data_IF_183596351250
#
_entry.id   IF_183596351250
#
_cell.length_a   1.000
_cell.length_b   1.000
_cell.length_c   1.000
_cell.angle_alpha   90.00
_cell.angle_beta   90.00
_cell.angle_gamma   90.00
#
_symmetry.space_group_name_H-M   'P 1'
#
loop_
_entity.id
_entity.type
_entity.pdbx_description
1 polymer ?
#
# COMPACT_ATOMS: atom_id res chain seq x y z
N UNK A 1 27.61 26.99 -19.75
CA UNK A 1 28.16 26.31 -18.92
C UNK A 1 28.04 25.61 -17.57
N UNK A 2 27.12 26.82 -17.11
CA UNK A 2 26.37 26.20 -15.54
C UNK A 2 25.36 25.58 -15.06
N UNK A 3 24.05 25.39 -16.45
CA UNK A 3 23.46 24.72 -16.08
C UNK A 3 23.87 22.99 -16.09
N UNK A 4 25.17 23.20 -17.03
CA UNK A 4 25.55 21.91 -17.19
C UNK A 4 26.49 21.14 -15.55
N UNK A 5 27.52 22.19 -15.53
CA UNK A 5 27.89 21.82 -13.76
C UNK A 5 26.76 21.98 -12.59
N UNK A 6 25.89 22.08 -12.60
CA UNK A 6 24.52 22.29 -11.50
C UNK A 6 24.12 20.91 -11.52
N UNK A 7 23.93 20.35 -13.34
CA UNK A 7 23.30 19.54 -13.40
C UNK A 7 24.10 18.15 -13.17
N UNK A 8 25.54 18.29 -13.39
CA UNK A 8 26.53 17.05 -13.19
C UNK A 8 26.57 16.96 -11.43
N UNK A 9 26.90 17.85 -10.91
CA UNK A 9 26.89 18.33 -9.02
C UNK A 9 25.70 17.25 -8.64
N UNK A 10 24.31 17.90 -9.03
CA UNK A 10 23.16 17.09 -8.90
C UNK A 10 23.34 16.31 -9.23
N UNK A 11 23.44 15.18 -10.01
CA UNK A 11 23.74 13.92 -10.34
C UNK A 11 24.96 13.41 -9.66
N UNK A 12 25.61 14.22 -9.13
CA UNK A 12 26.60 13.60 -8.14
C UNK A 12 25.85 13.45 -6.47
N UNK A 13 24.69 14.60 -6.29
CA UNK A 13 24.58 14.59 -4.94
C UNK A 13 23.22 13.52 -5.27
N UNK A 14 22.60 13.09 -6.15
CA UNK A 14 21.52 12.12 -6.36
C UNK A 14 22.33 10.87 -6.39
N UNK A 15 23.87 10.81 -6.87
CA UNK A 15 24.36 9.48 -6.41
C UNK A 15 25.04 9.57 -5.46
N UNK A 16 24.98 10.09 -4.65
CA UNK A 16 25.53 10.18 -2.82
C UNK A 16 24.61 9.84 -1.79
N UNK A 17 23.36 10.53 -2.45
CA UNK A 17 22.19 10.25 -2.16
C UNK A 17 21.38 8.80 -1.62
N UNK A 18 21.85 8.43 -3.10
CA UNK A 18 21.88 6.84 -3.65
C UNK A 18 22.97 6.00 -2.27
N UNK A 19 22.62 5.90 -1.08
CA UNK A 19 23.17 4.66 -0.47
C UNK A 19 23.31 3.66 -1.80
N UNK A 20 24.90 2.94 -1.41
CA UNK A 20 25.30 1.97 -2.05
C UNK A 20 24.51 0.90 -2.09
N UNK A 21 23.43 0.76 -0.90
CA UNK A 21 22.40 -0.31 -1.26
C UNK A 21 21.20 0.59 -1.68
N UNK A 22 21.09 0.84 -3.12
CA UNK A 22 19.94 0.84 -4.05
C UNK A 22 18.44 -0.07 -3.87
N UNK A 23 18.57 -0.74 -2.72
CA UNK A 23 18.02 -1.94 -3.25
C UNK A 23 17.17 -2.02 -1.47
N UNK A 24 17.67 -1.44 -0.37
CA UNK A 24 17.25 -1.15 0.64
C UNK A 24 15.87 -1.25 1.23
N UNK A 25 14.80 -1.49 1.74
CA UNK A 25 13.63 -0.55 1.90
C UNK A 25 12.42 -1.22 2.92
N UNK A 26 11.81 -0.63 3.65
CA UNK A 26 10.66 -0.77 4.75
C UNK A 26 9.81 -0.08 4.26
N UNK A 27 8.52 -1.17 4.02
CA UNK A 27 6.97 -0.68 4.06
C UNK A 27 6.38 -0.19 5.79
N UNK A 28 5.57 0.83 5.14
CA UNK A 28 5.14 1.08 6.80
C UNK A 28 3.79 -0.04 6.86
N UNK A 29 4.15 -0.54 8.41
CA UNK A 29 3.02 -1.64 9.20
C UNK A 29 1.59 -0.58 9.68
N UNK A 30 0.73 -1.11 9.48
CA UNK A 30 -0.62 -0.72 10.28
C UNK A 30 -1.06 -1.88 11.08
N UNK A 31 -1.17 -1.57 12.38
CA UNK A 31 -1.51 -2.11 13.19
C UNK A 31 -3.08 -1.69 13.88
N UNK A 32 -3.49 -2.55 13.80
CA UNK A 32 -5.11 -2.51 14.28
C UNK A 32 -5.41 -3.07 16.37
N UNK A 33 -5.88 -2.37 16.65
CA UNK A 33 -6.17 -2.60 18.26
C UNK A 33 -8.04 -3.68 17.97
N UNK A 34 -8.24 -4.50 18.20
CA UNK A 34 -9.21 -5.08 18.30
C UNK A 34 -10.63 -4.92 19.40
N UNK A 35 -11.67 -5.01 19.21
CA UNK A 35 -12.64 -5.04 19.81
C UNK A 35 -12.43 -5.30 21.69
N UNK A 36 -11.53 -6.93 20.95
CA UNK A 36 -11.23 -7.77 22.76
C UNK A 36 -9.92 -7.55 23.03
N UNK A 37 -8.78 -5.85 22.38
CA UNK A 37 -7.82 -5.89 23.03
C UNK A 37 -6.89 -6.59 22.27
N UNK A 38 -7.03 -7.56 21.24
CA UNK A 38 -6.20 -8.33 20.21
C UNK A 38 -5.50 -7.16 19.46
N UNK A 39 -4.19 -7.41 18.87
CA UNK A 39 -3.76 -6.70 17.70
C UNK A 39 -3.14 -7.25 16.97
N UNK A 40 -3.81 -6.93 15.44
CA UNK A 40 -3.53 -7.69 14.52
C UNK A 40 -2.77 -6.39 13.77
N UNK A 41 -1.75 -7.15 12.61
CA UNK A 41 -0.95 -6.30 11.65
C UNK A 41 -0.89 -6.58 10.70
N UNK A 42 -0.32 -5.69 9.44
CA UNK A 42 -0.35 -5.67 8.15
C UNK A 42 1.49 -6.61 8.23
N UNK A 43 1.77 -6.76 7.38
CA UNK A 43 2.96 -8.26 7.20
C UNK A 43 4.21 -6.58 7.47
N UNK A 44 5.50 -7.13 8.10
CA UNK A 44 6.47 -6.34 8.24
C UNK A 44 7.42 -7.12 6.79
N UNK A 45 7.70 -6.21 5.95
CA UNK A 45 7.87 -5.89 4.41
C UNK A 45 9.26 -5.10 4.62
N UNK A 46 10.19 -5.96 4.88
CA UNK A 46 11.70 -5.26 5.16
C UNK A 46 12.84 -5.72 4.26
N UNK A 47 13.44 -5.39 3.64
CA UNK A 47 14.20 -5.66 2.80
C UNK A 47 15.75 -4.95 2.81
N UNK A 48 17.10 -5.78 2.50
CA UNK A 48 18.36 -5.59 2.39
C UNK A 48 18.74 -5.94 0.59
N UNK A 49 19.64 -4.99 0.52
CA UNK A 49 20.39 -5.17 -1.06
C UNK A 49 21.06 -6.20 -1.11
N UNK A 50 21.25 -6.89 -2.27
CA UNK A 50 22.21 -8.37 -2.57
C UNK A 50 23.33 -8.35 -2.23
N UNK A 51 24.20 -7.27 -2.15
CA UNK A 51 25.46 -7.09 -2.29
C UNK A 51 26.19 -7.74 -1.03
N UNK A 52 27.17 -8.67 -0.75
CA UNK A 52 27.63 -9.03 0.29
C UNK A 52 27.23 -10.16 1.16
N UNK A 53 25.98 -10.84 1.12
CA UNK A 53 25.48 -11.38 2.25
C UNK A 53 25.72 -12.64 2.11
N UNK A 54 27.21 -13.12 1.45
CA UNK A 54 28.11 -14.16 2.05
C UNK A 54 27.85 -14.90 3.10
N UNK A 55 26.78 -16.18 3.32
CA UNK A 55 27.12 -17.17 4.07
C UNK A 55 28.13 -16.21 5.46
N UNK A 56 27.34 -16.03 6.43
CA UNK A 56 27.97 -15.96 8.22
C UNK A 56 27.02 -16.06 9.15
N UNK A 57 26.86 -17.01 9.96
CA UNK A 57 26.29 -16.79 11.61
C UNK A 57 25.60 -15.72 11.96
N UNK A 58 26.00 -14.64 11.07
CA UNK A 58 25.52 -13.06 11.81
C UNK A 58 24.33 -12.07 10.90
N UNK A 59 23.21 -13.10 10.48
CA UNK A 59 22.40 -12.45 9.47
C UNK A 59 21.32 -12.10 10.46
N UNK A 60 21.55 -11.41 11.53
CA UNK A 60 20.15 -10.28 12.25
C UNK A 60 20.12 -9.31 11.73
N UNK A 61 18.74 -8.58 12.08
CA UNK A 61 18.40 -7.77 11.61
C UNK A 61 17.47 -6.86 13.36
N UNK A 62 18.62 -6.07 13.33
CA UNK A 62 18.10 -5.07 14.61
C UNK A 62 16.89 -4.10 14.64
N UNK A 63 15.97 -3.88 15.60
CA UNK A 63 14.76 -3.18 15.58
C UNK A 63 14.75 -2.11 16.53
N UNK A 64 14.63 -0.25 15.97
CA UNK A 64 14.53 -0.03 16.70
C UNK A 64 13.12 0.90 16.91
N UNK A 65 11.91 1.01 17.99
CA UNK A 65 10.39 1.73 18.10
C UNK A 65 10.75 3.07 18.19
N UNK A 66 10.93 4.07 17.93
CA UNK A 66 10.69 5.51 18.39
C UNK A 66 12.06 5.78 18.86
N UNK A 67 12.79 5.36 18.48
CA UNK A 67 14.90 5.48 18.85
C UNK A 67 15.16 4.64 19.88
N UNK A 68 14.30 3.43 20.49
CA UNK A 68 14.77 3.25 21.44
C UNK A 68 14.69 1.09 21.12
N UNK A 69 15.62 0.52 20.93
CA UNK A 69 16.19 -0.67 20.79
C UNK A 69 15.55 -1.53 21.32
N UNK A 70 14.35 -2.90 20.70
CA UNK A 70 13.58 -3.74 21.21
C UNK A 70 14.69 -5.00 21.32
N UNK A 71 14.10 -5.82 22.80
CA UNK A 71 14.37 -7.24 22.40
C UNK A 71 13.17 -8.15 20.98
N UNK A 72 13.96 -8.00 19.97
CA UNK A 72 13.52 -8.44 19.36
C UNK A 72 13.74 -8.47 17.76
N UNK A 73 14.43 -9.49 17.31
CA UNK A 73 14.79 -9.43 15.89
C UNK A 73 14.65 -10.20 14.56
N UNK A 74 15.00 -9.64 13.47
CA UNK A 74 14.62 -10.58 12.59
C UNK A 74 15.92 -11.07 11.68
N UNK A 75 15.43 -12.38 11.37
CA UNK A 75 16.62 -12.81 10.53
C UNK A 75 16.24 -12.35 9.01
N UNK A 76 17.87 -12.16 8.45
CA UNK A 76 17.69 -11.84 6.98
C UNK A 76 18.20 -13.29 6.19
N UNK A 77 16.89 -13.70 5.34
CA UNK A 77 17.42 -14.63 3.79
C UNK A 77 18.25 -14.21 2.93
N UNK A 78 18.45 -15.31 2.14
CA UNK A 78 19.63 -15.01 1.44
C UNK A 78 18.92 -14.44 0.02
N UNK A 79 17.58 -13.84 0.03
CA UNK A 79 17.33 -13.06 -1.52
C UNK A 79 17.17 -11.21 -0.33
N UNK A 80 17.78 -11.41 0.85
CA UNK A 80 17.40 -10.37 1.21
C UNK A 80 16.12 -9.83 2.44
N UNK A 81 15.20 -10.17 1.82
CA UNK A 81 13.78 -10.35 2.85
C UNK A 81 14.38 -10.35 4.20
N UNK A 82 13.67 -9.71 5.34
CA UNK A 82 14.25 -9.87 6.64
C UNK A 82 12.48 -10.29 7.19
N UNK A 83 12.47 -11.32 8.35
CA UNK A 83 11.70 -12.43 8.62
C UNK A 83 11.73 -12.59 10.41
N UNK A 84 10.68 -13.06 10.82
CA UNK A 84 10.54 -12.93 12.48
C UNK A 84 10.88 -14.46 12.29
N UNK A 85 10.88 -15.06 14.09
CA UNK A 85 11.70 -15.95 13.80
C UNK A 85 9.72 -16.62 14.40
N UNK A 86 9.69 -18.48 14.35
CA UNK A 86 8.47 -19.13 14.28
C UNK A 86 8.34 -18.49 15.81
N UNK A 87 8.53 -18.29 16.71
CA UNK A 87 8.24 -17.97 18.11
C UNK A 87 7.28 -16.89 18.43
N UNK A 88 8.11 -16.20 17.45
CA UNK A 88 7.11 -14.67 17.73
C UNK A 88 5.98 -14.31 16.50
N UNK A 89 5.66 -15.21 16.05
CA UNK A 89 4.64 -15.00 14.96
C UNK A 89 3.29 -15.83 15.59
N UNK A 90 3.66 -16.95 16.01
CA UNK A 90 2.47 -17.45 16.93
C UNK A 90 1.77 -17.19 18.04
N UNK A 91 0.79 -17.04 18.37
CA UNK A 91 0.22 -17.14 19.77
C UNK A 91 0.11 -18.14 20.48
N UNK A 92 0.85 -18.14 21.76
CA UNK A 92 0.78 -19.74 22.61
C UNK A 92 -0.31 -19.95 22.98
N UNK A 93 -1.71 -19.86 21.75
CA UNK A 93 -2.75 -20.32 22.48
C UNK A 93 -3.35 -21.53 21.39
N UNK A 94 -2.63 -21.42 20.26
CA UNK A 94 -3.04 -21.81 18.94
C UNK A 94 -1.95 -23.42 19.13
N UNK A 95 -2.07 -23.65 19.84
CA UNK A 95 -1.20 -25.63 19.50
C UNK A 95 -2.23 -26.33 18.76
N UNK A 96 -1.73 -26.06 17.58
CA UNK A 96 -1.94 -27.17 15.84
C UNK A 96 -0.60 -28.41 16.72
N UNK A 97 -1.39 -29.29 17.52
CA UNK A 97 -0.49 -31.17 17.33
C UNK A 97 -0.43 -31.53 15.91
N UNK A 98 0.73 -30.80 15.52
CA UNK A 98 1.39 -31.84 14.26
C UNK A 98 2.95 -31.33 13.91
N UNK A 99 3.58 -32.11 15.33
CA UNK A 99 5.51 -32.09 15.14
C UNK A 99 5.53 -32.15 13.76
N UNK A 100 5.70 -31.20 12.74
CA UNK A 100 6.51 -31.58 11.38
C UNK A 100 8.39 -31.48 11.81
N UNK A 101 8.94 -32.83 11.62
CA UNK A 101 10.20 -32.93 11.85
C UNK A 101 11.38 -32.15 10.23
N UNK A 102 11.95 -31.49 10.97
CA UNK A 102 12.26 -30.38 9.80
C UNK A 102 13.67 -30.74 9.09
N UNK A 103 14.10 -32.35 8.89
CA UNK A 103 14.86 -32.74 8.40
C UNK A 103 14.35 -33.13 6.92
N UNK A 104 13.77 -32.72 6.09
CA UNK A 104 12.57 -33.26 5.19
C UNK A 104 13.10 -31.95 3.82
N UNK A 105 13.09 -30.39 4.66
CA UNK A 105 13.14 -29.49 3.64
C UNK A 105 14.60 -29.59 2.84
N UNK A 106 15.62 -29.49 3.68
CA UNK A 106 17.41 -29.86 3.14
C UNK A 106 17.47 -30.76 1.99
N UNK A 107 16.77 -32.20 1.70
CA UNK A 107 16.76 -33.10 1.19
C UNK A 107 16.24 -33.04 -0.16
N UNK A 108 14.94 -32.02 -0.37
CA UNK A 108 14.61 -32.25 -1.67
C UNK A 108 14.88 -31.08 -2.56
N UNK A 109 15.75 -30.38 -1.41
CA UNK A 109 16.91 -28.74 -2.30
C UNK A 109 17.74 -29.56 -3.19
N UNK A 110 18.37 -30.68 -2.66
CA UNK A 110 19.56 -31.17 -3.45
C UNK A 110 19.18 -32.28 -4.37
N UNK A 111 18.04 -32.75 -4.35
CA UNK A 111 17.31 -33.85 -5.29
C UNK A 111 16.92 -33.05 -6.83
N UNK A 112 16.54 -31.54 -6.75
CA UNK A 112 16.03 -30.86 -7.83
C UNK A 112 17.41 -30.28 -8.55
N UNK A 113 18.71 -29.95 -7.63
CA UNK A 113 19.68 -29.14 -8.24
C UNK A 113 20.27 -30.36 -8.89
N UNK A 114 20.25 -32.17 -8.86
CA UNK A 114 20.74 -33.09 -9.65
C UNK A 114 20.48 -33.22 -10.64
N UNK A 115 18.75 -32.80 -10.97
CA UNK A 115 18.03 -33.16 -12.07
C UNK A 115 18.51 -31.67 -12.94
N UNK A 116 18.34 -30.91 -12.66
CA UNK A 116 18.78 -29.85 -13.73
C UNK A 116 20.08 -29.29 -14.34
N UNK A 117 21.06 -29.98 -13.37
CA UNK A 117 22.20 -29.88 -13.94
C UNK A 117 22.49 -30.95 -15.06
N UNK A 118 21.91 -32.30 -14.79
CA UNK A 118 21.69 -33.06 -16.37
C UNK A 118 21.11 -32.93 -17.34
N UNK A 119 20.13 -31.88 -17.20
CA UNK A 119 19.39 -31.39 -18.59
C UNK A 119 20.02 -30.34 -18.97
N UNK A 120 21.04 -29.34 -18.51
CA UNK A 120 21.80 -28.53 -18.91
C UNK A 120 23.14 -29.24 -19.55
N UNK A 121 23.42 -30.67 -19.45
CA UNK A 121 24.25 -31.35 -20.01
C UNK A 121 24.36 -31.73 -21.20
N UNK A 122 22.65 -31.88 -21.71
CA UNK A 122 21.83 -33.05 -22.61
C UNK A 122 21.82 -31.82 -24.05
N UNK A 123 21.20 -30.56 -23.58
CA UNK A 123 21.08 -29.04 -24.09
C UNK A 123 22.84 -28.64 -24.75
N UNK A 124 23.53 -28.99 -23.86
CA UNK A 124 24.96 -28.57 -24.95
C UNK A 124 25.71 -29.50 -25.42
N UNK A 125 25.07 -30.79 -25.94
CA UNK A 125 25.70 -31.92 -26.68
C UNK A 125 25.03 -31.45 -28.55
N UNK A 126 23.89 -31.18 -27.94
CA UNK A 126 22.59 -31.01 -29.67
C UNK A 126 23.82 -29.45 -30.48
N UNK A 127 23.67 -28.58 -29.97
CA UNK A 127 24.15 -27.33 -30.30
C UNK A 127 25.59 -27.66 -30.78
N UNK A 128 26.50 -28.85 -31.22
CA UNK A 128 28.19 -28.78 -31.90
C UNK A 128 28.21 -29.30 -33.70
N UNK A 129 26.71 -29.52 -34.04
CA UNK A 129 26.88 -30.10 -35.38
C UNK A 129 26.00 -29.40 -36.22
N UNK A 130 26.32 -28.33 -36.56
CA UNK A 130 26.28 -27.78 -37.68
C UNK A 130 27.28 -26.49 -38.47
N UNK A 131 28.70 -27.19 -38.81
CA UNK A 131 29.22 -26.05 -39.52
C UNK A 131 29.46 -25.92 -40.99
N UNK A 132 29.06 -25.25 -42.05
CA UNK A 132 29.96 -25.00 -43.03
C UNK A 132 29.99 -23.90 -43.68
N UNK A 133 30.69 -23.65 -44.06
CA UNK A 133 31.80 -22.20 -45.09
C UNK A 133 31.56 -20.46 -45.08
N UNK A 134 32.85 -19.96 -44.93
CA UNK A 134 33.16 -18.88 -45.09
C UNK A 134 32.68 -17.81 -46.17
N UNK A 135 33.35 -16.52 -45.99
CA UNK A 135 34.32 -15.62 -45.84
C UNK A 135 34.08 -13.96 -45.51
N UNK A 136 35.11 -13.60 -44.23
CA UNK A 136 35.29 -12.46 -43.97
C UNK A 136 35.31 -11.16 -44.55
N UNK A 137 35.11 -10.03 -43.25
CA UNK A 137 35.86 -8.77 -42.98
C UNK A 137 35.62 -8.06 -42.21
N UNK A 138 36.80 -7.50 -41.70
CA UNK A 138 37.24 -6.57 -40.98
C UNK A 138 36.81 -5.90 -39.58
N UNK A 139 37.16 -5.48 -38.70
CA UNK A 139 37.64 -4.79 -37.63
C UNK A 139 36.82 -3.96 -36.38
N UNK A 140 36.67 -4.45 -35.58
CA UNK A 140 36.77 -3.76 -34.15
C UNK A 140 36.85 -4.27 -32.72
N UNK A 141 38.06 -4.07 -32.04
CA UNK A 141 37.93 -4.00 -30.63
C UNK A 141 36.88 -4.08 -29.81
N UNK A 142 36.08 -4.69 -29.57
CA UNK A 142 35.47 -4.88 -28.07
C UNK A 142 35.60 -5.25 -27.09
N UNK A 143 36.42 -4.84 -25.78
CA UNK A 143 36.45 -5.41 -24.66
C UNK A 143 35.47 -6.52 -24.18
N UNK A 144 35.77 -7.47 -23.77
CA UNK A 144 34.81 -8.80 -23.16
C UNK A 144 34.88 -8.41 -21.87
N UNK A 145 33.13 -7.97 -21.20
CA UNK A 145 33.03 -7.77 -19.88
C UNK A 145 32.27 -9.36 -19.98
N UNK A 146 32.58 -10.15 -19.15
CA UNK A 146 31.74 -11.19 -19.23
C UNK A 146 30.75 -11.21 -18.37
N UNK A 147 29.27 -11.08 -18.38
CA UNK A 147 28.69 -10.96 -18.25
C UNK A 147 27.80 -12.11 -16.81
N UNK A 148 28.14 -11.36 -15.59
CA UNK A 148 27.79 -12.00 -14.65
C UNK A 148 26.22 -12.45 -14.72
N UNK A 149 25.59 -13.43 -13.84
CA UNK A 149 24.86 -15.09 -14.09
C UNK A 149 23.67 -13.85 -13.36
N UNK A 150 22.85 -13.30 -13.57
CA UNK A 150 21.68 -12.88 -12.89
C UNK A 150 20.86 -13.74 -12.56
N UNK A 151 20.89 -14.35 -11.96
CA UNK A 151 19.94 -16.10 -11.72
C UNK A 151 19.03 -15.04 -10.55
N UNK A 152 18.19 -14.64 -11.10
CA UNK A 152 16.98 -13.94 -9.49
C UNK A 152 16.31 -15.05 -9.77
N UNK A 153 15.91 -16.10 -9.29
CA UNK A 153 15.31 -17.10 -8.30
C UNK A 153 14.39 -16.72 -7.05
N UNK A 154 13.99 -15.34 -7.70
CA UNK A 154 12.45 -15.51 -6.50
C UNK A 154 11.58 -15.85 -6.72
N UNK A 155 11.47 -17.21 -5.99
CA UNK A 155 10.59 -18.20 -6.00
C UNK A 155 9.11 -16.94 -5.72
N UNK A 156 7.71 -17.23 -5.53
CA UNK A 156 6.83 -16.60 -5.02
C UNK A 156 6.94 -16.90 -3.53
N UNK A 157 7.14 -16.01 -2.90
CA UNK A 157 6.98 -16.37 -1.08
C UNK A 157 5.81 -17.55 -0.62
N UNK A 158 5.81 -18.57 -0.42
CA UNK A 158 5.38 -19.33 -0.06
C UNK A 158 3.95 -18.79 1.21
N UNK A 159 3.06 -19.04 1.46
CA UNK A 159 1.92 -18.48 2.59
C UNK A 159 2.61 -18.54 3.95
N UNK A 160 3.32 -19.91 3.80
CA UNK A 160 3.80 -20.35 5.60
C UNK A 160 4.95 -18.50 5.54
N UNK A 161 5.85 -18.33 4.97
CA UNK A 161 6.87 -17.70 4.84
C UNK A 161 6.27 -16.24 4.99
N UNK A 162 4.71 -15.41 4.46
CA UNK A 162 4.13 -14.55 4.61
C UNK A 162 3.54 -14.65 5.89
N UNK A 163 3.02 -15.35 6.99
CA UNK A 163 3.07 -15.94 8.25
C UNK A 163 4.47 -15.19 8.89
N UNK A 164 5.43 -15.38 8.87
CA UNK A 164 6.18 -15.03 9.58
C UNK A 164 6.87 -13.49 9.41
N UNK A 165 6.52 -13.14 8.60
CA UNK A 165 6.60 -11.42 8.71
C UNK A 165 5.23 -10.55 9.47
N UNK A 166 4.63 -11.40 10.27
CA UNK A 166 3.98 -10.61 10.98
C UNK A 166 4.11 -11.24 12.66
N UNK A 167 3.97 -10.35 13.58
CA UNK A 167 4.27 -10.68 14.76
C UNK A 167 2.59 -10.85 15.46
N UNK A 168 2.80 -11.80 16.61
CA UNK A 168 1.68 -12.09 17.28
C UNK A 168 1.10 -11.37 18.06
N UNK A 169 0.04 -11.04 19.13
CA UNK A 169 -0.62 -10.25 19.32
C UNK A 169 -0.36 -9.54 20.68
N UNK A 170 0.69 -10.61 21.30
CA UNK A 170 1.52 -10.28 22.64
C UNK A 170 3.25 -9.77 22.17
N UNK A 171 3.61 -9.82 21.06
CA UNK A 171 4.57 -9.50 20.74
C UNK A 171 4.36 -7.90 20.49
N UNK A 172 3.47 -7.53 19.39
CA UNK A 172 3.27 -6.44 18.95
C UNK A 172 2.83 -5.42 20.17
N UNK A 173 2.04 -6.25 21.36
CA UNK A 173 1.64 -5.20 22.39
C UNK A 173 2.87 -5.19 23.12
N UNK A 174 4.00 -5.73 23.18
CA UNK A 174 5.24 -5.94 23.87
C UNK A 174 6.40 -4.35 23.38
N UNK A 175 5.50 -4.10 21.50
CA UNK A 175 6.64 -2.51 21.33
C UNK A 175 6.06 -1.23 21.59
N UNK A 176 5.09 -1.09 22.74
CA UNK A 176 5.17 -0.33 23.40
C UNK A 176 4.45 0.99 22.28
N UNK A 177 3.71 0.70 21.34
CA UNK A 177 3.15 1.72 20.45
C UNK A 177 2.00 2.86 21.05
N UNK A 178 2.34 4.19 20.35
CA UNK A 178 1.38 5.25 20.61
C UNK A 178 0.33 5.23 19.86
N UNK A 179 -1.34 5.52 20.22
CA UNK A 179 -1.76 5.42 18.99
C UNK A 179 -1.49 7.01 17.59
N UNK A 180 -1.37 6.05 16.64
CA UNK A 180 -1.07 6.63 15.35
C UNK A 180 0.31 6.46 14.67
N UNK A 181 1.30 7.49 14.24
CA UNK A 181 2.57 6.80 13.71
C UNK A 181 3.54 6.99 15.17
N UNK A 182 4.32 5.80 14.84
CA UNK A 182 5.33 5.35 15.42
C UNK A 182 7.11 4.73 14.65
N UNK A 183 8.10 5.89 15.00
CA UNK A 183 8.93 5.57 13.79
C UNK A 183 9.30 3.71 14.37
N UNK A 184 9.76 3.12 12.82
CA UNK A 184 10.76 1.43 12.91
C UNK A 184 11.90 1.95 12.26
N UNK A 185 13.24 1.68 12.67
CA UNK A 185 14.79 1.29 12.12
C UNK A 185 14.89 0.35 12.01
N UNK A 186 15.79 -0.52 11.20
CA UNK A 186 15.96 -1.75 10.53
C UNK A 186 17.25 -1.20 10.47
N UNK A 187 17.93 -2.37 11.11
CA UNK A 187 19.64 -2.12 10.41
C UNK A 187 20.32 -3.41 11.26
N UNK A 188 21.26 -3.73 9.63
CA UNK A 188 22.00 -4.77 9.79
C UNK A 188 23.68 -4.46 9.88
N UNK A 189 24.14 -5.30 10.07
CA UNK A 189 25.72 -5.06 10.40
C UNK A 189 26.83 -6.41 9.83
N UNK A 190 27.04 -5.93 8.56
CA UNK A 190 27.82 -7.41 7.83
C UNK A 190 29.36 -6.62 7.68
N UNK A 191 30.45 -8.17 7.87
CA UNK A 191 31.37 -7.68 8.13
C UNK A 191 32.27 -7.01 6.94
N UNK A 192 31.51 -7.41 5.31
CA UNK A 192 31.92 -6.38 4.18
C UNK A 192 31.28 -4.84 4.36
N UNK A 193 30.02 -5.06 4.48
CA UNK A 193 29.48 -3.55 4.06
C UNK A 193 29.03 -2.71 5.27
N UNK A 194 29.81 -3.15 6.46
CA UNK A 194 29.34 -2.34 7.70
C UNK A 194 27.77 -2.42 7.77
N UNK A 195 26.96 -1.06 8.87
CA UNK A 195 26.16 -1.19 8.99
C UNK A 195 24.87 -0.76 7.76
N UNK A 196 24.00 -1.25 7.45
CA UNK A 196 23.17 -1.17 6.70
C UNK A 196 21.47 -0.54 7.66
N UNK A 197 20.82 0.24 7.21
CA UNK A 197 19.57 0.41 7.73
C UNK A 197 18.58 1.46 6.80
N UNK A 198 17.16 0.91 6.82
CA UNK A 198 16.33 1.50 6.46
C UNK A 198 14.97 1.94 7.07
N UNK A 199 14.52 2.36 7.21
CA UNK A 199 13.31 3.24 8.44
C UNK A 199 11.79 2.90 7.62
N UNK A 200 11.18 3.15 8.47
CA UNK A 200 9.57 2.98 8.22
C UNK A 200 8.87 3.63 8.95
N UNK A 201 7.33 3.72 9.52
CA UNK A 201 6.40 3.80 10.36
C UNK A 201 5.92 2.65 10.64
N UNK A 202 5.17 2.31 11.75
CA UNK A 202 4.20 1.53 11.96
C UNK A 202 3.17 2.42 12.94
N UNK A 203 2.20 2.10 12.70
CA UNK A 203 0.83 2.90 13.00
C UNK A 203 -0.37 2.18 13.67
N UNK A 204 -0.44 2.76 14.79
CA UNK A 204 -1.81 2.13 15.66
C UNK A 204 -2.54 2.87 15.73
N UNK A 205 -3.61 2.16 14.70
CA UNK A 205 -5.10 2.61 14.93
C UNK A 205 -5.95 1.76 15.63
N UNK A 206 -7.16 2.40 16.43
CA UNK A 206 -8.28 1.87 16.48
C UNK A 206 -9.04 0.78 15.60
N UNK A 207 -9.72 -0.05 15.79
CA UNK A 207 -10.63 -0.77 15.14
C UNK A 207 -11.84 0.02 14.19
N UNK A 208 -12.67 1.21 14.96
CA UNK A 208 -13.60 1.88 14.68
C UNK A 208 -13.18 3.34 13.57
N UNK A 209 -11.99 3.22 13.28
CA UNK A 209 -11.23 3.93 12.56
C UNK A 209 -11.77 3.59 10.98
N UNK A 210 -12.11 5.36 10.41
CA UNK A 210 -12.55 5.19 9.16
C UNK A 210 -11.31 5.99 8.10
N UNK A 211 -11.00 4.95 6.64
CA UNK A 211 -10.21 4.84 6.44
C UNK A 211 -10.26 5.73 4.30
N UNK A 212 -9.52 6.65 4.29
CA UNK A 212 -9.72 7.54 2.76
C UNK A 212 -8.70 7.09 1.99
N UNK A 213 -8.73 6.65 0.98
CA UNK A 213 -7.65 6.10 0.29
C UNK A 213 -7.16 6.99 -0.75
N UNK A 214 -5.98 7.19 -0.95
CA UNK A 214 -5.33 7.66 -1.77
C UNK A 214 -4.31 7.25 -2.76
N UNK A 215 -4.35 7.18 -3.84
CA UNK A 215 -3.20 6.51 -4.82
C UNK A 215 -2.35 7.40 -5.17
N UNK A 216 -1.06 7.88 -5.09
CA UNK A 216 0.22 9.02 -5.20
C UNK A 216 0.34 9.56 -6.59
N UNK A 217 0.59 8.15 -7.70
CA UNK A 217 0.84 8.77 -8.71
C UNK A 217 -0.29 9.29 -9.86
N UNK A 218 -0.07 10.16 -10.26
CA UNK A 218 -1.19 10.75 -11.15
C UNK A 218 -2.58 11.25 -10.22
N UNK A 219 -2.51 11.26 -9.23
CA UNK A 219 -3.51 11.38 -8.07
C UNK A 219 -3.28 12.52 -7.49
N UNK A 220 -2.27 12.20 -6.59
CA UNK A 220 -1.17 13.37 -5.81
C UNK A 220 -0.29 14.23 -7.02
N UNK A 221 0.04 13.79 -7.62
CA UNK A 221 1.18 13.71 -8.67
C UNK A 221 0.41 14.15 -9.86
N UNK A 222 1.05 15.55 -10.62
CA UNK A 222 0.17 15.76 -11.76
C UNK A 222 0.31 14.53 -13.24
N UNK A 223 1.33 13.96 -13.10
CA UNK A 223 1.88 12.89 -13.82
C UNK A 223 2.27 11.57 -12.92
N UNK A 224 2.27 10.41 -14.07
CA UNK A 224 2.50 9.43 -13.55
C UNK A 224 4.00 9.13 -13.96
N UNK A 225 4.46 9.89 -14.84
CA UNK A 225 6.42 9.64 -15.26
C UNK A 225 7.52 10.58 -14.58
N UNK A 226 6.56 11.67 -14.04
CA UNK A 226 7.69 12.90 -12.81
C UNK A 226 8.02 12.14 -11.93
N UNK A 227 7.21 11.25 -10.90
CA UNK A 227 7.48 11.05 -9.83
C UNK A 227 8.85 10.09 -9.26
N UNK A 228 9.07 9.34 -10.66
CA UNK A 228 10.64 9.27 -10.50
C UNK A 228 11.87 9.98 -10.78
N UNK A 229 11.55 11.13 -11.49
CA UNK A 229 12.34 12.28 -11.85
C UNK A 229 12.46 13.32 -10.97
N UNK A 230 13.15 13.46 -10.03
CA UNK A 230 13.61 15.07 -9.66
C UNK A 230 12.95 15.70 -8.67
N UNK A 231 13.03 15.85 -7.66
CA UNK A 231 12.99 16.94 -6.33
C UNK A 231 13.87 17.62 -6.61
N UNK A 232 14.50 18.35 -7.42
CA UNK A 232 15.48 19.34 -7.95
C UNK A 232 15.05 20.33 -8.97
N UNK A 233 14.31 20.00 -9.19
CA UNK A 233 13.37 21.16 -10.31
C UNK A 233 12.31 22.15 -9.52
N UNK A 234 12.62 23.32 -8.68
CA UNK A 234 11.62 24.11 -8.20
C UNK A 234 10.01 23.95 -8.71
N UNK A 235 9.17 23.34 -8.32
CA UNK A 235 7.80 23.66 -8.66
C UNK A 235 6.99 22.73 -8.33
N UNK A 236 5.88 23.21 -7.93
CA UNK A 236 5.10 21.84 -7.29
C UNK A 236 4.12 20.80 -7.75
N UNK A 237 4.83 19.90 -7.85
CA UNK A 237 4.81 18.94 -8.93
C UNK A 237 3.08 18.35 -8.70
N UNK A 238 2.58 18.12 -7.34
CA UNK A 238 1.20 18.09 -6.96
C UNK A 238 0.33 18.78 -7.15
N UNK A 239 -1.10 18.56 -7.61
CA UNK A 239 -2.50 18.63 -7.74
C UNK A 239 -2.93 19.81 -7.23
N UNK A 240 -3.17 21.56 -7.33
CA UNK A 240 -3.00 22.33 -6.78
C UNK A 240 -4.42 22.04 -5.49
N UNK A 241 -4.52 22.38 -4.08
CA UNK A 241 -5.31 22.33 -2.98
C UNK A 241 -6.06 21.12 -2.54
N UNK A 242 -4.95 19.92 -2.63
CA UNK A 242 -4.81 18.57 -2.45
C UNK A 242 -4.38 18.22 -1.23
N UNK A 243 -3.18 19.04 -0.33
CA UNK A 243 -3.15 19.54 0.89
C UNK A 243 -3.98 20.05 1.46
N UNK A 244 -4.72 20.85 1.43
CA UNK A 244 -5.77 21.88 2.22
C UNK A 244 -6.96 20.85 2.12
N UNK A 245 -7.33 19.70 0.70
CA UNK A 245 -8.82 18.84 0.86
C UNK A 245 -8.31 17.31 2.26
N UNK A 246 -7.30 17.03 1.98
CA UNK A 246 -7.03 16.27 2.62
C UNK A 246 -6.81 16.68 4.15
N UNK A 247 -6.29 17.63 4.82
CA UNK A 247 -6.67 18.15 5.71
C UNK A 247 -7.76 18.04 6.39
N UNK A 248 -8.63 18.71 5.52
CA UNK A 248 -10.03 18.98 6.03
C UNK A 248 -10.73 17.80 6.41
N UNK A 249 -10.40 16.18 5.31
CA UNK A 249 -10.80 15.56 5.77
C UNK A 249 -10.31 14.77 6.66
N UNK A 250 -8.77 14.76 7.25
CA UNK A 250 -8.34 14.23 8.19
C UNK A 250 -8.83 15.40 9.63
N UNK A 251 -9.23 15.98 9.47
CA UNK A 251 -9.90 17.19 10.53
C UNK A 251 -11.50 16.51 11.27
N UNK A 252 -12.10 16.20 9.87
CA UNK A 252 -13.48 15.35 10.14
C UNK A 252 -13.11 14.18 10.55
N UNK A 253 -12.03 14.15 11.06
CA UNK A 253 -11.67 12.50 11.69
C UNK A 253 -11.62 11.27 10.98
N UNK A 254 -11.41 11.32 9.30
CA UNK A 254 -10.93 10.50 8.58
C UNK A 254 -9.13 9.66 9.09
N UNK A 255 -8.88 8.72 8.66
CA UNK A 255 -7.63 8.45 8.48
C UNK A 255 -7.13 8.23 7.02
N UNK A 256 -6.26 9.02 6.59
CA UNK A 256 -5.31 8.81 5.17
C UNK A 256 -4.85 7.51 4.51
N UNK A 257 -4.45 6.91 3.89
CA UNK A 257 -3.76 5.76 3.59
C UNK A 257 -3.37 6.21 2.45
N UNK A 258 -1.69 6.25 1.82
CA UNK A 258 -1.59 6.39 0.93
C UNK A 258 -1.19 5.05 0.06
N UNK A 259 -1.03 5.19 -1.12
CA UNK A 259 -1.31 3.85 -2.14
C UNK A 259 -0.34 3.84 -3.40
N UNK A 260 0.83 2.94 -3.59
CA UNK A 260 1.23 2.82 -4.70
C UNK A 260 1.79 1.69 -5.21
N UNK A 261 1.74 1.81 -6.88
CA UNK A 261 2.11 0.56 -7.01
C UNK A 261 3.70 0.53 -7.44
N UNK A 262 4.32 1.24 -6.75
CA UNK A 262 6.39 1.74 -6.96
C UNK A 262 6.49 0.44 -5.52
N UNK A 263 7.87 0.10 -6.04
CA UNK A 263 8.06 -0.93 -5.39
C UNK A 263 9.33 -0.37 -4.04
N UNK A 264 9.44 -1.64 -3.46
CA UNK A 264 9.95 -1.19 -1.51
C UNK A 264 11.44 -0.71 -1.68
N UNK A 265 12.18 -0.60 -2.89
CA UNK A 265 13.36 0.31 -2.75
C UNK A 265 12.91 1.58 -3.05
N UNK A 266 11.94 1.93 -3.46
CA UNK A 266 11.63 3.10 -3.72
C UNK A 266 11.09 4.03 -2.25
N UNK A 267 10.65 2.45 -1.42
CA UNK A 267 9.54 3.47 -0.05
C UNK A 267 10.34 4.66 0.69
N UNK A 268 12.00 5.15 1.08
CA UNK A 268 12.16 6.31 1.20
C UNK A 268 12.23 7.29 0.76
N UNK A 269 12.16 7.71 -1.11
CA UNK A 269 11.88 8.84 -1.72
C UNK A 269 10.35 9.10 -2.11
N UNK A 270 9.87 7.78 -2.10
CA UNK A 270 8.35 7.51 -2.53
C UNK A 270 7.58 9.17 -0.63
N UNK A 271 7.93 8.25 0.18
CA UNK A 271 7.77 9.44 1.77
C UNK A 271 8.03 10.24 1.75
N UNK A 272 9.29 10.48 1.54
CA UNK A 272 9.92 12.00 1.28
C UNK A 272 9.23 12.86 0.78
N UNK A 273 9.09 12.23 -0.66
CA UNK A 273 8.06 13.43 -1.79
C UNK A 273 6.94 13.94 -0.74
N UNK A 274 6.39 12.50 -0.38
CA UNK A 274 4.84 13.30 0.50
C UNK A 274 4.70 14.19 1.42
N UNK A 275 6.29 13.79 2.40
CA UNK A 275 6.38 15.05 3.48
C UNK A 275 6.83 16.13 2.91
N UNK A 276 7.40 16.50 1.60
CA UNK A 276 7.90 17.88 0.93
C UNK A 276 6.62 18.21 0.47
N UNK A 277 5.51 17.76 -0.12
CA UNK A 277 4.48 18.38 -0.29
C UNK A 277 4.34 19.22 0.53
N UNK A 278 3.80 20.56 0.13
CA UNK A 278 3.65 21.82 0.71
C UNK A 278 2.66 23.00 0.27
N UNK A 279 1.35 23.48 0.35
CA UNK A 279 0.57 24.10 -0.25
C UNK A 279 0.04 25.08 0.77
N UNK A 280 0.00 26.42 0.35
CA UNK A 280 -0.42 27.28 1.47
C UNK A 280 0.23 27.21 2.62
N UNK A 281 1.59 26.62 2.76
CA UNK A 281 1.95 26.40 4.41
C UNK A 281 1.05 24.89 5.29
N UNK A 282 0.35 24.09 4.27
CA UNK A 282 0.21 22.82 5.22
C UNK A 282 0.77 21.95 4.17
N UNK A 283 1.28 20.63 5.19
CA UNK A 283 1.58 19.85 4.21
C UNK A 283 0.55 18.61 4.40
N UNK A 284 0.89 17.84 3.60
CA UNK A 284 -0.37 16.36 3.62
C UNK A 284 -0.06 15.92 5.03
N UNK A 285 -1.49 15.44 5.01
CA UNK A 285 -1.75 14.82 6.48
C UNK A 285 -0.80 13.59 6.64
N UNK A 286 -0.52 13.05 7.78
CA UNK A 286 0.19 11.83 8.51
C UNK A 286 -0.29 10.59 7.62
N UNK A 287 0.13 9.51 7.48
CA UNK A 287 -0.59 7.85 6.82
C UNK A 287 0.48 7.06 6.42
N UNK A 288 0.08 5.99 6.52
CA UNK A 288 0.47 4.60 6.36
C UNK A 288 0.63 4.92 4.28
N UNK A 289 2.07 4.53 4.15
CA UNK A 289 2.19 4.08 2.30
C UNK A 289 2.58 3.04 2.08
N UNK A 290 1.28 2.34 1.58
CA UNK A 290 1.47 0.91 0.95
C UNK A 290 2.10 0.89 -0.32
N UNK A 291 2.92 -0.05 -0.48
CA UNK A 291 3.93 -0.33 -1.54
C UNK A 291 3.91 -1.64 -1.94
N UNK A 292 4.10 -1.81 -3.34
CA UNK A 292 4.79 -3.26 -4.13
C UNK A 292 5.34 -4.05 -3.01
N UNK A 293 5.72 -4.90 -2.16
CA UNK A 293 6.78 -5.74 -2.05
C UNK A 293 7.89 -6.48 -2.69
N UNK A 294 7.22 -5.83 -3.89
CA UNK A 294 8.50 -6.53 -4.79
C UNK A 294 9.71 -5.63 -4.97
N UNK A 295 10.97 -5.82 -5.27
CA UNK A 295 11.64 -5.23 -6.00
C UNK A 295 12.13 -4.52 -6.80
N UNK A 296 12.94 -2.90 -7.10
CA UNK A 296 12.98 -2.54 -7.89
C UNK A 296 13.80 -3.39 -9.52
N UNK A 297 14.86 -4.16 -9.13
CA UNK A 297 15.41 -4.44 -9.98
C UNK A 297 14.53 -6.45 -10.84
N UNK A 298 13.64 -6.39 -10.47
CA UNK A 298 12.69 -7.32 -10.85
C UNK A 298 11.48 -6.57 -11.32
N UNK A 299 11.01 -5.33 -11.06
CA UNK A 299 10.33 -4.32 -11.46
C UNK A 299 10.64 -3.65 -13.14
N UNK A 300 11.81 -3.89 -13.70
CA UNK A 300 12.80 -3.42 -14.83
C UNK A 300 12.26 -4.84 -15.75
N UNK A 301 12.30 -6.40 -15.43
CA UNK A 301 12.38 -7.45 -15.93
C UNK A 301 11.33 -8.30 -15.88
N UNK A 302 10.01 -7.85 -15.32
CA UNK A 302 8.73 -8.27 -14.99
C UNK A 302 7.71 -7.81 -15.93
N UNK A 303 7.62 -7.84 -17.49
CA UNK A 303 6.28 -7.64 -18.33
C UNK A 303 5.17 -8.41 -17.58
N UNK A 304 4.70 -9.44 -16.38
CA UNK A 304 3.53 -9.59 -16.10
C UNK A 304 3.47 -9.24 -15.16
N UNK A 305 3.79 -8.33 -13.85
CA UNK A 305 3.61 -7.79 -13.03
C UNK A 305 3.20 -5.91 -13.38
N UNK A 306 4.17 -5.58 -14.30
CA UNK A 306 3.28 -4.45 -15.08
C UNK A 306 1.97 -4.63 -16.05
N UNK A 307 1.43 -6.04 -16.26
CA UNK A 307 0.22 -6.41 -16.87
C UNK A 307 -0.95 -5.84 -15.93
N UNK A 308 -0.54 -5.95 -14.60
CA UNK A 308 -2.10 -5.55 -13.54
C UNK A 308 -1.44 -4.86 -12.18
N UNK A 309 -1.31 -3.68 -12.31
CA UNK A 309 -1.18 -3.15 -11.11
C UNK A 309 -2.15 -2.92 -9.87
N UNK A 310 -3.30 -3.52 -10.76
CA UNK A 310 -4.19 -3.73 -9.77
C UNK A 310 -4.67 -4.68 -8.74
N UNK A 311 -3.97 -5.86 -9.24
CA UNK A 311 -3.67 -7.38 -8.51
C UNK A 311 -3.22 -6.79 -7.52
N UNK A 312 -1.93 -6.28 -6.91
CA UNK A 312 -1.44 -5.47 -5.97
C UNK A 312 -1.92 -4.76 -5.17
N UNK A 313 -2.67 -3.43 -5.83
CA UNK A 313 -3.91 -2.54 -5.11
C UNK A 313 -4.74 -3.74 -4.58
N UNK A 314 -5.46 -4.43 -5.10
CA UNK A 314 -6.30 -5.33 -4.24
C UNK A 314 -6.05 -6.25 -3.27
N UNK A 315 -4.78 -6.54 -3.38
CA UNK A 315 -4.23 -7.70 -2.62
C UNK A 315 -3.64 -6.68 -1.27
N UNK A 316 -3.55 -5.39 -1.19
CA UNK A 316 -2.89 -4.76 0.20
C UNK A 316 -4.26 -3.68 0.71
N UNK A 317 -5.01 -3.85 -0.18
CA UNK A 317 -5.99 -2.89 0.19
C UNK A 317 -7.11 -4.07 0.85
N UNK A 318 -6.87 -5.29 0.61
CA UNK A 318 -7.84 -6.63 0.75
C UNK A 318 -7.45 -7.38 2.44
N UNK A 319 -6.04 -6.94 2.52
CA UNK A 319 -5.30 -7.32 3.25
C UNK A 319 -5.24 -5.97 4.79
N UNK A 320 -4.95 -4.84 4.10
CA UNK A 320 -5.43 -3.57 5.30
C UNK A 320 -6.81 -3.96 5.72
N UNK A 321 -7.88 -4.30 5.24
CA UNK A 321 -9.07 -4.52 5.13
C UNK A 321 -9.73 -5.48 6.04
N UNK A 322 -9.08 -6.25 6.10
CA UNK A 322 -8.66 -8.13 6.90
C UNK A 322 -8.65 -7.69 8.55
N UNK A 323 -7.45 -6.41 8.44
CA UNK A 323 -7.78 -6.10 10.06
C UNK A 323 -9.01 -5.32 10.95
N UNK A 324 -9.38 -5.31 10.15
CA UNK A 324 -10.76 -4.19 10.47
C UNK A 324 -11.85 -5.38 11.10
N UNK A 325 -12.43 -5.22 12.45
CA UNK A 325 -14.10 -6.10 12.38
C UNK A 325 -15.22 -5.37 11.34
N UNK A 326 -15.03 -4.11 11.31
CA UNK A 326 -16.05 -3.68 10.22
C UNK A 326 -15.88 -4.20 8.50
N UNK A 327 -17.35 -4.70 8.21
CA UNK A 327 -17.29 -5.09 6.63
C UNK A 327 -16.53 -4.32 6.11
N UNK A 328 -16.29 -2.64 6.12
CA UNK A 328 -16.00 -1.32 5.25
C UNK A 328 -15.30 -0.68 6.33
N UNK A 329 -14.06 -0.88 6.51
CA UNK A 329 -13.07 0.40 7.64
C UNK A 329 -13.08 1.86 5.97
N UNK A 330 -13.25 1.01 4.79
CA UNK A 330 -12.84 2.42 4.02
C UNK A 330 -14.13 3.05 3.25
N UNK A 331 -13.66 4.71 3.41
CA UNK A 331 -15.09 5.31 3.70
C UNK A 331 -14.82 5.72 2.14
N UNK A 332 -13.76 5.48 1.39
CA UNK A 332 -13.91 6.83 0.29
C UNK A 332 -12.21 6.25 -0.68
N UNK A 333 -12.54 6.13 -1.75
CA UNK A 333 -11.12 6.58 -2.82
C UNK A 333 -10.79 7.07 -3.41
N UNK A 334 -9.70 7.63 -3.52
CA UNK A 334 -8.89 8.79 -4.38
C UNK A 334 -8.16 7.94 -5.60
N UNK A 335 -8.37 8.15 -7.18
CA UNK A 335 -6.95 7.58 -7.61
C UNK A 335 -7.44 8.45 -9.34
N UNK A 336 -6.72 7.38 -10.06
CA UNK A 336 -6.74 8.80 -11.58
C UNK A 336 -6.64 7.55 -12.79
N UNK A 337 -7.08 6.26 -12.51
CA UNK A 337 -6.90 4.95 -13.43
C UNK A 337 -8.35 4.39 -13.44
N UNK A 338 -8.78 3.85 -14.30
CA UNK A 338 -9.72 2.82 -14.46
C UNK A 338 -9.76 1.61 -13.62
N UNK A 339 -8.54 1.18 -13.33
CA UNK A 339 -7.60 0.50 -12.74
C UNK A 339 -7.83 0.03 -11.22
N UNK A 340 -8.05 1.63 -10.78
CA UNK A 340 -8.43 2.12 -9.38
C UNK A 340 -9.44 2.45 -8.91
N UNK A 341 -10.51 2.29 -9.95
CA UNK A 341 -12.01 1.87 -9.68
C UNK A 341 -12.16 0.32 -9.50
N UNK A 342 -11.70 -0.72 -10.43
CA UNK A 342 -11.61 -2.07 -10.30
C UNK A 342 -11.16 -2.45 -8.88
N UNK A 343 -10.08 -1.70 -8.40
CA UNK A 343 -9.57 -2.04 -6.95
C UNK A 343 -10.14 -1.46 -6.07
N UNK A 344 -11.06 -0.63 -6.09
CA UNK A 344 -11.80 0.05 -4.88
C UNK A 344 -13.26 -0.87 -4.65
N UNK A 345 -13.42 -0.76 -5.90
CA UNK A 345 -14.74 -1.73 -5.82
C UNK A 345 -14.38 -3.03 -4.89
N UNK A 346 -13.64 -3.58 -5.68
CA UNK A 346 -13.25 -5.33 -5.05
C UNK A 346 -13.07 -5.08 -3.25
N UNK A 347 -12.58 -4.14 -2.83
CA UNK A 347 -12.44 -4.38 -1.28
C UNK A 347 -14.13 -3.48 -0.66
N UNK A 348 -14.84 -2.86 -1.52
CA UNK A 348 -15.98 -2.89 -1.12
C UNK A 348 -16.29 -1.17 -1.10
N UNK A 349 -15.94 -0.62 -1.72
CA UNK A 349 -15.74 0.95 -1.44
C UNK A 349 -17.27 1.20 -2.07
N UNK A 350 -17.75 2.41 -1.35
CA UNK A 350 -19.00 2.66 -2.61
C UNK A 350 -18.89 3.78 -3.56
N UNK A 351 -19.23 3.01 -4.89
CA UNK A 351 -19.32 4.03 -5.90
C UNK A 351 -19.52 5.06 -5.76
N UNK A 352 -19.82 5.61 -5.24
CA UNK A 352 -20.39 7.76 -4.68
C UNK A 352 -18.97 7.88 -4.06
N UNK A 353 -18.52 6.74 -3.65
CA UNK A 353 -17.29 7.55 -2.73
C UNK A 353 -15.57 7.02 -3.51
N UNK A 354 -16.07 6.94 -4.63
CA UNK A 354 -14.96 6.58 -5.52
C UNK A 354 -14.67 8.07 -6.55
N UNK A 355 -13.50 8.46 -6.40
CA UNK A 355 -12.90 9.85 -6.81
C UNK A 355 -12.13 9.73 -7.87
N UNK A 356 -12.21 10.01 -9.17
CA UNK A 356 -11.22 9.72 -10.20
C UNK A 356 -10.54 11.37 -10.85
N UNK A 357 -9.63 11.42 -10.96
CA UNK A 357 -8.67 12.97 -10.59
C UNK A 357 -7.90 12.57 -12.48
N UNK A 358 -8.34 13.75 -13.21
CA UNK A 358 -7.95 13.66 -14.61
C UNK A 358 -6.88 14.39 -14.37
N UNK A 359 -5.92 14.57 -15.50
CA UNK A 359 -4.78 15.39 -15.70
C UNK A 359 -4.85 16.85 -15.41
N UNK A 360 -6.19 16.82 -15.74
CA UNK A 360 -6.69 18.57 -15.98
C UNK A 360 -6.62 19.25 -14.55
N UNK A 361 -6.98 18.27 -13.51
CA UNK A 361 -6.94 18.29 -11.82
C UNK A 361 -8.44 18.42 -11.64
N UNK A 362 -9.39 18.25 -12.99
CA UNK A 362 -11.01 18.27 -12.72
C UNK A 362 -11.47 16.67 -11.93
N UNK A 363 -12.37 16.58 -10.94
CA UNK A 363 -12.34 15.34 -10.17
C UNK A 363 -13.68 14.78 -10.49
N UNK A 364 -13.55 13.80 -11.22
CA UNK A 364 -14.84 12.73 -11.56
C UNK A 364 -15.44 11.87 -10.46
N UNK A 365 -16.38 12.07 -9.58
CA UNK A 365 -17.01 11.18 -9.08
C UNK A 365 -17.66 9.75 -9.86
N UNK A 366 -17.25 8.34 -9.61
CA UNK A 366 -17.42 7.48 -10.34
C UNK A 366 -19.02 7.18 -10.29
N UNK A 367 -19.53 7.29 -9.65
CA UNK A 367 -21.31 6.92 -9.95
C UNK A 367 -22.04 8.42 -10.88
N UNK A 368 -21.57 9.54 -10.87
CA UNK A 368 -22.03 10.57 -11.43
C UNK A 368 -21.83 11.42 -12.67
N UNK A 369 -22.30 11.68 -13.10
CA UNK A 369 -21.41 12.78 -14.48
C UNK A 369 -21.17 14.04 -14.12
N UNK A 370 -21.39 14.13 -12.57
CA UNK A 370 -21.13 15.62 -12.18
C UNK A 370 -19.65 15.54 -12.11
N UNK A 371 -19.40 16.34 -12.86
CA UNK A 371 -17.29 16.77 -12.55
C UNK A 371 -17.57 18.09 -11.17
N UNK A 372 -16.62 17.21 -10.37
CA UNK A 372 -16.41 18.28 -9.28
C UNK A 372 -15.06 19.35 -9.82
N UNK A 373 -14.68 20.78 -9.90
CA UNK A 373 -14.28 21.27 -10.75
C UNK A 373 -12.57 21.02 -10.26
N UNK A 374 -12.42 21.03 -8.83
CA UNK A 374 -11.01 20.84 -8.73
C UNK A 374 -11.24 20.24 -7.12
N UNK A 375 -9.50 19.92 -6.68
CA UNK A 375 -9.18 19.74 -5.12
C UNK A 375 -9.61 20.43 -4.22
N UNK A 376 -9.61 22.40 -4.94
CA UNK A 376 -9.86 23.30 -3.80
C UNK A 376 -11.26 23.21 -3.84
N UNK A 377 -12.40 23.20 -4.68
CA UNK A 377 -13.78 23.57 -4.81
C UNK A 377 -13.90 22.79 -4.09
N UNK A 378 -13.84 21.02 -3.79
CA UNK A 378 -14.37 20.58 -2.62
C UNK A 378 -13.91 21.10 -1.15
N UNK A 379 -12.68 21.23 -1.24
CA UNK A 379 -12.08 21.30 0.06
C UNK A 379 -13.10 22.53 0.66
N UNK A 380 -13.52 23.52 -0.36
CA UNK A 380 -13.70 24.63 0.02
C UNK A 380 -15.50 25.23 0.14
N UNK A 381 -16.40 24.03 -0.40
CA UNK A 381 -18.01 24.10 -0.79
C UNK A 381 -18.20 22.77 -0.63
N UNK A 382 -18.03 21.76 0.26
CA UNK A 382 -18.36 20.11 -0.47
C UNK A 382 -18.15 19.02 0.42
N UNK A 383 -16.50 19.53 1.23
CA UNK A 383 -16.14 18.63 2.02
C UNK A 383 -16.71 17.99 3.40
N UNK A 384 -16.97 18.70 4.02
CA UNK A 384 -18.34 18.39 5.24
C UNK A 384 -19.41 17.80 4.66
N UNK A 385 -20.01 17.71 3.54
CA UNK A 385 -20.97 17.47 2.95
C UNK A 385 -20.62 16.01 2.76
N UNK A 386 -19.41 16.09 1.72
CA UNK A 386 -18.30 14.40 1.36
C UNK A 386 -18.09 13.85 2.27
N UNK A 387 -17.99 14.44 3.23
CA UNK A 387 -16.62 13.42 4.43
C UNK A 387 -17.58 14.08 5.80
N UNK A 388 -18.10 13.99 6.23
CA UNK A 388 -18.94 14.53 7.48
C UNK A 388 -18.28 14.39 8.78
N UNK A 389 -17.83 15.31 9.59
CA UNK A 389 -17.02 14.89 10.92
C UNK A 389 -17.87 14.02 11.65
N UNK A 390 -16.77 12.73 11.76
CA UNK A 390 -16.88 12.13 12.91
C UNK A 390 -17.33 12.27 13.78
N UNK A 391 -18.37 11.81 14.45
CA UNK A 391 -18.86 11.87 16.17
C UNK A 391 -17.61 11.39 16.82
N UNK A 392 -17.39 12.43 17.91
CA UNK A 392 -16.17 12.40 19.44
C UNK A 392 -17.14 12.54 20.48
N UNK A 393 -17.10 11.14 21.37
CA UNK A 393 -17.22 11.29 22.87
C UNK A 393 -16.39 12.54 23.16
N UNK A 394 -16.58 13.41 24.07
CA UNK A 394 -15.76 14.14 25.47
C UNK A 394 -16.53 13.83 26.32
N UNK A 395 -15.90 12.91 27.18
CA UNK A 395 -15.95 12.50 28.59
C UNK A 395 -15.58 13.58 29.70
N UNK A 396 -16.88 14.01 30.32
CA UNK A 396 -16.86 14.76 31.33
C UNK A 396 -15.63 14.37 32.51
N UNK A 397 -15.00 15.02 33.52
CA UNK A 397 -14.22 14.94 33.50
C UNK A 397 -12.65 14.13 33.55
N UNK A 398 -11.98 14.64 33.38
CA UNK A 398 -10.51 14.33 33.12
C UNK A 398 -10.13 13.25 32.22
N UNK A 399 -9.02 13.32 30.93
CA UNK A 399 -9.01 11.99 30.77
C UNK A 399 -9.39 11.83 29.11
N UNK A 400 -8.75 11.63 27.97
CA UNK A 400 -8.66 11.15 26.71
C UNK A 400 -9.86 11.18 26.00
N UNK A 401 -9.73 11.75 24.28
CA UNK A 401 -10.41 11.66 23.34
C UNK A 401 -10.90 10.44 23.04
N UNK A 402 -11.94 9.53 23.03
CA UNK A 402 -12.09 8.39 22.17
C UNK A 402 -13.68 8.07 21.78
N UNK A 403 -13.36 8.02 19.92
CA UNK A 403 -14.88 7.88 19.16
C UNK A 403 -15.92 6.90 19.72
N UNK A 404 -17.05 8.01 19.48
CA UNK A 404 -18.08 7.23 19.54
C UNK A 404 -18.57 5.78 18.85
N UNK A 405 -18.11 4.60 19.17
CA UNK A 405 -18.46 3.41 18.66
C UNK A 405 -19.79 3.47 19.09
N UNK A 406 -20.67 4.18 18.01
CA UNK A 406 -22.02 3.94 17.87
C UNK A 406 -22.64 2.67 17.83
N UNK A 407 -22.78 2.11 19.54
CA UNK A 407 -24.19 0.98 19.60
C UNK A 407 -25.30 1.23 18.68
N UNK A 408 -25.38 1.88 17.80
CA UNK A 408 -26.46 1.68 16.40
C UNK A 408 -25.80 0.61 15.94
N UNK A 409 -25.82 -0.57 16.19
CA UNK A 409 -25.77 -1.86 14.86
C UNK A 409 -27.16 -1.45 14.81
N UNK A 410 -27.47 -0.76 13.75
CA UNK A 410 -28.07 -1.28 12.28
C UNK A 410 -28.26 0.11 11.83
N UNK A 411 -27.31 0.59 10.94
CA UNK A 411 -27.38 1.98 10.17
C UNK A 411 -28.19 1.63 8.94
N UNK A 412 -28.48 0.09 8.79
CA UNK A 412 -29.18 -0.31 7.31
C UNK A 412 -30.83 -0.33 7.21
N UNK A 413 -31.46 -0.56 8.58
CA UNK A 413 -32.56 -0.55 8.77
C UNK A 413 -33.35 0.68 9.25
N UNK A 414 -32.77 1.49 10.16
CA UNK A 414 -33.19 2.83 10.73
C UNK A 414 -32.55 3.81 10.62
N UNK A 415 -32.83 4.21 8.75
CA UNK A 415 -32.34 5.33 8.68
C UNK A 415 -33.33 6.52 9.40
N UNK A 416 -32.80 7.72 9.71
CA UNK A 416 -33.87 8.50 10.86
C UNK A 416 -34.39 9.11 9.58
N UNK A 417 -34.02 9.27 8.20
CA UNK A 417 -34.54 9.64 6.69
C UNK A 417 -35.77 8.83 6.14
N UNK A 418 -36.30 7.78 7.11
CA UNK A 418 -37.55 7.30 6.10
C UNK A 418 -38.67 7.63 6.71
N UNK A 419 -38.60 8.57 7.79
CA UNK A 419 -39.91 8.99 8.79
C UNK A 419 -40.88 9.38 7.22
N UNK A 420 -40.75 8.89 5.94
CA UNK A 420 -41.97 9.21 5.07
C UNK A 420 -42.08 8.17 3.88
N UNK A 421 -41.67 6.99 4.98
CA UNK A 421 -42.25 6.03 3.99
C UNK A 421 -43.69 5.58 4.87
N UNK A 422 -44.92 5.76 3.97
CA UNK A 422 -46.23 5.11 4.05
C UNK A 422 -45.73 3.44 3.81
N UNK A 423 -46.22 2.80 4.98
CA UNK A 423 -45.53 1.00 4.73
C UNK A 423 -46.90 0.95 3.73
N UNK A 424 -46.94 0.31 2.50
CA UNK A 424 -47.54 -0.18 1.84
C UNK A 424 -48.03 -1.26 2.46
N UNK A 425 -49.11 -1.24 3.49
CA UNK A 425 -50.53 -1.98 4.51
C UNK A 425 -51.42 -1.36 3.61
N UNK A 426 -52.18 -2.19 2.68
CA UNK A 426 -53.46 -1.70 2.26
C UNK A 426 -54.15 -0.68 1.59
N UNK A 427 -53.56 -0.30 0.18
CA UNK A 427 -54.24 0.24 -0.97
C UNK A 427 -55.07 -1.00 -1.39
N UNK A 428 -56.44 -0.74 -1.17
CA UNK A 428 -57.19 -1.91 -2.16
C UNK A 428 -57.24 -1.09 -3.48
N UNK A 429 -57.48 -2.24 -4.58
CA UNK A 429 -57.76 -2.13 -5.84
C UNK A 429 -58.52 -1.00 -6.26
N UNK A 430 -60.12 -1.29 -5.71
CA UNK A 430 -60.94 -0.36 -5.60
C UNK A 430 -60.38 1.07 -5.46
N UNK A 431 -59.65 1.53 -4.21
CA UNK A 431 -59.49 2.82 -3.88
C UNK A 431 -58.12 3.59 -5.06
N UNK A 432 -57.50 2.37 -5.70
CA UNK A 432 -56.82 2.98 -6.42
C UNK A 432 -57.76 3.14 -7.98
N UNK A 433 -58.28 2.96 -8.16
CA UNK A 433 -59.43 2.88 -9.10
C UNK A 433 -60.52 4.06 -9.47
N UNK A 434 -61.13 4.37 -8.13
CA UNK A 434 -61.52 5.69 -7.96
C UNK A 434 -60.78 6.49 -7.99
N UNK A 435 -59.35 6.50 -7.44
CA UNK A 435 -58.49 7.69 -7.56
C UNK A 435 -57.98 7.97 -8.91
N UNK A 436 -58.26 7.00 -10.02
CA UNK A 436 -57.45 7.11 -11.49
C UNK A 436 -59.16 7.80 -11.89
N UNK A 437 -59.91 7.14 -11.64
CA UNK A 437 -61.43 7.86 -12.57
C UNK A 437 -61.20 9.52 -12.48
N UNK A 438 -61.04 9.82 -10.61
CA UNK A 438 -60.91 11.30 -10.18
C UNK A 438 -60.48 11.81 -11.11
N UNK A 439 -59.08 11.26 -10.91
CA UNK A 439 -57.57 11.96 -12.09
C UNK A 439 -58.28 12.54 -13.27
N UNK A 440 -58.97 11.32 -13.74
CA UNK A 440 -59.37 11.39 -15.05
C UNK A 440 -60.05 12.87 -15.34
N UNK A 441 -60.87 12.58 -14.95
CA UNK A 441 -62.21 13.59 -14.63
C UNK A 441 -61.52 15.08 -14.49
N UNK A 442 -60.91 15.38 -14.12
CA UNK A 442 -60.14 16.34 -13.36
C UNK A 442 -59.43 17.05 -14.72
N UNK A 443 -59.21 16.16 -15.27
CA UNK A 443 -58.11 16.42 -16.48
C UNK A 443 -58.82 16.64 -17.33
N UNK A 444 -60.17 16.18 -17.65
CA UNK A 444 -61.29 16.49 -18.50
C UNK A 444 -62.08 17.67 -18.51
N UNK A 445 -62.10 18.21 -17.14
CA UNK A 445 -62.47 19.70 -16.59
C UNK A 445 -61.49 20.50 -17.22
N UNK A 446 -60.38 20.25 -17.15
CA UNK A 446 -59.12 21.24 -17.44
C UNK A 446 -58.93 21.96 -18.99
N UNK A 447 -59.73 20.43 -19.69
CA UNK A 447 -59.41 20.97 -21.18
C UNK A 447 -61.23 21.29 -21.65
N UNK A 448 -61.86 21.22 -20.94
CA UNK A 448 -63.48 22.21 -21.60
C UNK A 448 -63.15 23.32 -20.94
#
# INVERSE_FOLDING_TARGET
MDYALNMIKNLKYVHQSINPATRSGAIDVVVVEQPDGEYKSTPFHVRFGKYGVFSCSDNCVDIEVNGHSIDLKMKLASNGVAYFDEQDTEDPGKQNTEKRDVDQAESECELEKTEKENEDLEKRHVRKRSSSLAPETENSEELNEEPLSDDDSDENLTPAFIELLRLSSDRLKSLGLDLGPNELRFSTTTKLQGTSWCVSNIYLYKWYEQLVISDIDGTITKSDVLGHVIPAVGGTWAHNGVAELYNRIKDNGYRMIYLSSRAIGHSHMTKQYLKSVTQDGKHLPDGPVLLSPTSTMRALKREVIDRCPEEFKIAALTELKNLFPSPNPYYAGFGNRDTDVISYKAVAIPTARILIIEPSGTIKRWDSSRLEPSYTSIATDSVDYMFPPLPFHVKHDHVKKERHTSAWSKPLNHSNFTHWHIRPEDVEDEELKEYEDHRKELIANRKS
#
